data_IF_830708862922
#
_entry.id   IF_830708862922
#
_cell.length_a   1.000
_cell.length_b   1.000
_cell.length_c   1.000
_cell.angle_alpha   90.00
_cell.angle_beta   90.00
_cell.angle_gamma   90.00
#
_symmetry.space_group_name_H-M   'P 1'
#
loop_
_entity.id
_entity.type
_entity.pdbx_description
1 polymer ?
#
# COMPACT_ATOMS: atom_id res chain seq x y z
N UNK A 1 -0.03 34.26 -37.67
CA UNK A 1 0.76 34.07 -36.42
C UNK A 1 0.59 33.25 -35.56
N UNK A 2 -1.16 33.82 -34.86
CA UNK A 2 -1.12 33.16 -33.34
C UNK A 2 -2.08 32.02 -34.10
N UNK A 3 -2.79 31.17 -34.76
CA UNK A 3 -2.76 29.98 -35.35
C UNK A 3 -2.15 28.67 -35.17
N UNK A 4 -0.61 29.31 -35.92
CA UNK A 4 0.12 28.36 -36.15
C UNK A 4 0.91 27.89 -34.76
N UNK A 5 0.81 28.94 -33.84
CA UNK A 5 1.78 28.84 -32.61
C UNK A 5 0.38 27.93 -31.57
N UNK A 6 -0.88 27.55 -31.78
CA UNK A 6 -1.33 26.91 -31.14
C UNK A 6 -1.68 25.37 -31.37
N UNK A 7 -1.32 25.38 -33.26
CA UNK A 7 -1.07 24.41 -34.00
C UNK A 7 -0.05 23.64 -33.83
N UNK A 8 1.17 24.02 -33.02
CA UNK A 8 2.57 23.32 -33.02
C UNK A 8 2.32 23.17 -31.36
N UNK A 9 1.31 23.59 -30.64
CA UNK A 9 1.18 23.29 -29.11
C UNK A 9 0.60 22.30 -29.20
N UNK A 10 -0.47 22.48 -29.80
CA UNK A 10 -1.06 20.91 -29.37
C UNK A 10 -0.49 19.88 -30.28
N UNK A 11 0.17 19.84 -31.52
CA UNK A 11 0.64 18.97 -32.06
C UNK A 11 1.91 18.01 -31.11
N UNK A 12 2.68 19.50 -30.17
CA UNK A 12 3.74 18.93 -29.07
C UNK A 12 3.04 18.09 -28.00
N UNK A 13 1.75 18.29 -27.68
CA UNK A 13 0.82 17.53 -26.93
C UNK A 13 0.62 16.17 -27.05
N UNK A 14 0.64 15.91 -28.39
CA UNK A 14 0.06 14.75 -28.76
C UNK A 14 1.31 14.08 -29.11
N UNK A 15 2.36 14.28 -28.64
CA UNK A 15 3.53 13.49 -28.98
C UNK A 15 3.97 12.60 -27.80
N UNK A 16 4.44 11.81 -27.51
CA UNK A 16 5.38 10.98 -26.33
C UNK A 16 5.86 12.23 -25.52
N UNK A 17 6.71 12.94 -26.09
CA UNK A 17 7.48 13.89 -25.48
C UNK A 17 6.92 15.22 -24.72
N UNK A 18 5.25 15.43 -25.58
CA UNK A 18 4.12 16.20 -24.88
C UNK A 18 3.74 15.86 -23.96
N UNK A 19 3.08 14.48 -23.82
CA UNK A 19 2.94 13.79 -22.62
C UNK A 19 3.52 13.64 -21.90
N UNK A 20 5.18 13.63 -21.66
CA UNK A 20 6.40 13.30 -20.92
C UNK A 20 6.27 14.99 -19.94
N UNK A 21 6.50 15.73 -21.24
CA UNK A 21 6.81 17.25 -20.55
C UNK A 21 4.79 17.98 -19.28
N UNK A 22 4.21 17.06 -19.88
CA UNK A 22 3.17 17.29 -19.04
C UNK A 22 2.65 16.78 -17.98
N UNK A 23 3.18 15.41 -17.73
CA UNK A 23 3.40 14.65 -16.64
C UNK A 23 3.97 15.29 -15.67
N UNK A 24 5.63 15.95 -16.45
CA UNK A 24 6.80 17.02 -15.71
C UNK A 24 5.90 17.72 -14.80
N UNK A 25 5.23 18.02 -15.60
CA UNK A 25 4.64 19.75 -15.43
C UNK A 25 3.34 19.46 -14.14
N UNK A 26 3.17 18.69 -14.10
CA UNK A 26 1.91 18.28 -13.18
C UNK A 26 2.46 18.19 -11.92
N UNK A 27 3.52 17.33 -12.07
CA UNK A 27 4.43 16.57 -11.06
C UNK A 27 4.76 17.88 -9.65
N UNK A 28 5.64 19.14 -10.56
CA UNK A 28 6.32 19.63 -10.37
C UNK A 28 5.23 20.97 -9.65
N UNK A 29 3.89 20.81 -10.17
CA UNK A 29 2.82 21.48 -9.76
C UNK A 29 2.34 20.92 -8.23
N UNK A 30 2.25 19.38 -8.53
CA UNK A 30 1.85 18.90 -7.23
C UNK A 30 3.05 19.41 -6.02
N UNK A 31 3.70 19.21 -6.68
CA UNK A 31 5.05 19.45 -5.18
C UNK A 31 4.99 20.95 -5.08
N UNK A 32 5.30 21.54 -5.32
CA UNK A 32 4.73 23.03 -5.81
C UNK A 32 3.60 23.21 -4.42
N UNK A 33 2.41 23.21 -5.02
CA UNK A 33 1.51 23.01 -4.38
C UNK A 33 1.76 22.46 -2.71
N UNK A 34 2.20 21.47 -2.47
CA UNK A 34 2.50 20.61 -1.32
C UNK A 34 3.61 21.76 -0.15
N UNK A 35 4.41 22.13 -1.03
CA UNK A 35 5.47 22.88 -0.70
C UNK A 35 4.84 24.00 0.06
N UNK A 36 3.85 25.01 -0.64
CA UNK A 36 3.17 25.90 0.02
C UNK A 36 2.22 25.94 0.69
N UNK A 37 1.52 24.59 1.02
CA UNK A 37 1.09 24.72 2.20
C UNK A 37 1.42 24.13 3.23
N UNK A 38 2.47 23.41 3.48
CA UNK A 38 3.30 23.01 4.17
C UNK A 38 3.97 24.54 4.70
N UNK A 39 4.26 25.45 4.22
CA UNK A 39 5.03 26.74 4.67
C UNK A 39 3.46 27.71 5.67
N UNK A 40 2.49 27.51 4.98
CA UNK A 40 1.21 28.29 5.96
C UNK A 40 1.01 27.35 6.64
N UNK A 41 1.16 26.13 6.85
CA UNK A 41 1.24 25.46 8.21
C UNK A 41 2.03 25.75 9.16
N UNK A 42 3.66 25.76 9.08
CA UNK A 42 4.79 26.30 10.00
C UNK A 42 4.22 27.75 10.07
N UNK A 43 3.89 28.16 9.24
CA UNK A 43 3.63 29.61 10.05
C UNK A 43 2.03 29.76 10.64
N UNK A 44 1.22 28.68 10.97
CA UNK A 44 -0.11 28.98 11.55
C UNK A 44 0.50 28.29 13.43
N UNK A 45 -0.46 29.02 14.35
CA UNK A 45 -0.14 28.11 15.33
C UNK A 45 -0.86 27.85 16.11
N UNK A 46 -1.88 27.05 14.79
CA UNK A 46 -2.24 25.56 15.29
C UNK A 46 -1.34 24.37 14.47
N UNK A 47 -0.81 23.92 15.95
CA UNK A 47 -0.18 22.21 15.68
C UNK A 47 -1.56 21.52 15.75
N UNK A 48 -0.86 20.51 15.13
CA UNK A 48 -2.14 19.60 14.95
C UNK A 48 -1.28 18.35 16.15
N UNK A 49 -2.42 17.80 17.24
CA UNK A 49 -1.93 16.69 17.63
C UNK A 49 -1.72 15.34 17.24
N UNK A 50 -1.10 14.68 17.53
CA UNK A 50 -1.23 13.03 17.09
C UNK A 50 -1.94 12.16 17.47
N UNK A 51 -2.58 11.59 17.11
CA UNK A 51 -3.27 9.99 18.06
C UNK A 51 -2.09 9.10 18.71
N UNK A 52 -2.00 8.67 19.57
CA UNK A 52 -1.04 8.18 20.35
C UNK A 52 -1.43 6.28 20.01
N UNK A 53 -2.58 6.45 20.25
CA UNK A 53 -3.65 4.82 20.21
C UNK A 53 -3.90 4.53 19.10
N UNK A 54 -4.17 3.33 18.85
CA UNK A 54 -4.68 2.67 17.62
C UNK A 54 -6.21 2.86 17.67
N UNK A 55 -7.11 4.05 16.45
CA UNK A 55 -8.70 3.78 16.86
C UNK A 55 -9.42 2.38 16.35
N UNK A 56 -8.57 1.48 16.10
CA UNK A 56 -9.08 0.17 15.62
C UNK A 56 -8.46 -0.73 16.66
N UNK A 57 -9.95 -2.25 17.16
CA UNK A 57 -9.34 -3.07 17.84
C UNK A 57 -8.23 -4.03 17.35
N UNK A 58 -8.78 -3.98 15.64
CA UNK A 58 -8.02 -4.60 14.85
C UNK A 58 -7.26 -4.61 13.82
N UNK A 59 -6.80 -4.33 12.93
CA UNK A 59 -5.94 -3.75 11.78
C UNK A 59 -5.95 -5.30 11.04
N UNK A 60 -6.68 -5.53 9.68
CA UNK A 60 -6.08 -6.54 8.82
C UNK A 60 -5.38 -6.46 7.40
N UNK A 61 -4.57 -7.03 7.26
CA UNK A 61 -3.94 -6.75 5.72
C UNK A 61 -4.12 -7.95 4.92
N UNK A 62 -5.23 -8.16 3.65
CA UNK A 62 -4.66 -9.23 3.22
C UNK A 62 -3.75 -9.24 2.06
N UNK A 63 -2.74 -9.99 2.04
CA UNK A 63 -1.87 -10.02 1.20
C UNK A 63 -1.91 -11.51 0.46
N UNK A 64 -1.39 -10.88 -1.02
CA UNK A 64 -1.16 -12.22 -1.82
C UNK A 64 -0.20 -12.12 -3.01
N UNK A 65 -0.03 -13.09 -3.75
CA UNK A 65 1.02 -12.91 -4.90
C UNK A 65 -0.02 -12.67 -5.81
N UNK A 66 0.36 -11.73 -6.93
CA UNK A 66 -0.85 -11.26 -7.89
C UNK A 66 -1.32 -12.02 -8.50
N UNK A 67 -2.65 -11.86 -8.72
CA UNK A 67 -3.56 -12.70 -8.91
C UNK A 67 -3.90 -14.07 -8.06
N UNK A 68 -3.62 -13.51 -6.78
CA UNK A 68 -3.22 -14.97 -5.87
C UNK A 68 -5.10 -14.97 -5.69
N UNK A 69 -5.88 -14.26 -6.16
CA UNK A 69 -7.50 -14.64 -5.22
C UNK A 69 -7.40 -13.63 -3.94
N UNK A 70 -6.41 -12.64 -3.52
CA UNK A 70 -6.61 -12.33 -2.42
C UNK A 70 -7.84 -10.97 -2.19
N UNK A 71 -8.89 -10.63 -3.54
CA UNK A 71 -10.00 -9.85 -4.02
C UNK A 71 -11.03 -10.64 -2.96
N UNK A 72 -11.08 -11.87 -3.30
CA UNK A 72 -11.77 -12.78 -2.71
C UNK A 72 -11.93 -12.45 -1.04
N UNK A 73 -10.90 -12.78 -0.53
CA UNK A 73 -11.21 -12.61 0.78
C UNK A 73 -11.12 -11.31 1.25
N UNK A 74 -10.98 -9.97 0.56
CA UNK A 74 -11.22 -8.71 0.83
C UNK A 74 -12.59 -8.73 0.74
N UNK A 75 -13.39 -9.04 0.09
CA UNK A 75 -15.22 -9.17 -0.77
C UNK A 75 -15.68 -10.02 0.19
N UNK A 76 -15.05 -11.04 0.91
CA UNK A 76 -15.62 -11.86 2.14
C UNK A 76 -15.80 -10.88 3.05
N UNK A 77 -14.75 -10.25 3.81
CA UNK A 77 -14.73 -9.03 4.59
C UNK A 77 -15.50 -8.22 4.71
N UNK A 78 -15.73 -7.87 3.10
CA UNK A 78 -16.81 -6.75 3.45
C UNK A 78 -18.31 -6.93 3.73
N UNK A 79 -18.78 -8.18 3.71
CA UNK A 79 -19.65 -8.78 4.15
C UNK A 79 -20.19 -8.52 5.85
N UNK A 80 -19.30 -8.56 6.47
CA UNK A 80 -19.14 -7.94 7.86
C UNK A 80 -19.72 -6.81 7.94
N UNK A 81 -20.40 -6.49 9.02
CA UNK A 81 -21.53 -5.10 9.44
C UNK A 81 -19.90 -4.44 10.36
N UNK A 82 -19.02 -5.20 11.21
CA UNK A 82 -18.29 -4.78 11.90
C UNK A 82 -17.01 -3.95 11.36
N UNK A 83 -16.58 -4.69 9.79
CA UNK A 83 -16.02 -4.26 9.13
C UNK A 83 -15.72 -3.12 8.36
N UNK A 84 -14.86 -1.87 8.06
CA UNK A 84 -14.31 -1.03 7.62
C UNK A 84 -13.39 -1.58 6.21
N UNK A 85 -13.38 -2.10 5.03
CA UNK A 85 -13.00 -2.14 3.95
C UNK A 85 -12.32 -1.21 2.90
N UNK A 86 -10.84 -0.76 2.96
CA UNK A 86 -10.35 -0.04 2.06
C UNK A 86 -9.68 -0.55 1.02
N UNK A 87 -10.28 -0.27 -0.04
CA UNK A 87 -10.04 -1.38 -1.22
C UNK A 87 -10.83 -0.78 -2.21
N UNK A 88 -10.44 -1.47 -3.19
CA UNK A 88 -10.70 -0.62 -4.63
C UNK A 88 -11.93 -1.05 -4.77
N UNK A 89 -13.47 -0.56 -5.40
CA UNK A 89 -13.98 -1.12 -6.74
C UNK A 89 -15.08 -2.13 -5.90
N UNK A 90 -16.63 -1.71 -5.73
CA UNK A 90 -17.48 -2.80 -5.46
C UNK A 90 -17.59 -3.17 -6.98
N UNK A 91 -18.12 -4.68 -7.15
CA UNK A 91 -18.43 -5.39 -8.31
C UNK A 91 -19.54 -4.84 -9.40
N UNK A 92 -19.50 -3.56 -9.49
CA UNK A 92 -20.29 -2.66 -10.30
C UNK A 92 -19.52 -2.04 -10.60
N UNK A 93 -18.13 -1.63 -10.19
CA UNK A 93 -17.08 -0.67 -11.44
C UNK A 93 -17.49 0.95 -10.59
N UNK A 94 -18.36 1.00 -9.92
CA UNK A 94 -18.46 2.00 -9.19
C UNK A 94 -17.77 2.48 -7.62
N UNK A 95 -16.97 3.45 -7.76
CA UNK A 95 -16.17 3.28 -6.42
C UNK A 95 -17.79 3.98 -5.46
N UNK A 96 -17.56 2.97 -4.60
CA UNK A 96 -18.36 3.43 -3.44
C UNK A 96 -17.81 4.74 -3.08
N UNK A 97 -19.39 5.32 -2.56
CA UNK A 97 -19.26 7.08 -1.79
C UNK A 97 -18.28 7.12 -1.18
N UNK A 98 -16.89 6.07 -0.56
CA UNK A 98 -16.18 6.27 0.49
C UNK A 98 -15.84 8.01 1.00
N UNK A 99 -16.46 8.11 2.02
CA UNK A 99 -15.70 9.75 2.29
C UNK A 99 -14.47 10.00 2.19
N UNK A 100 -13.34 8.93 1.97
CA UNK A 100 -12.00 8.44 1.91
C UNK A 100 -11.83 7.74 0.51
N UNK A 101 -11.29 8.34 -0.62
CA UNK A 101 -10.91 8.36 -1.67
C UNK A 101 -9.56 7.56 -1.70
N UNK A 102 -9.04 6.37 -1.06
CA UNK A 102 -8.36 5.66 -1.36
C UNK A 102 -8.67 4.36 -2.20
N UNK A 103 -7.79 4.10 -2.95
CA UNK A 103 -7.95 2.54 -3.28
C UNK A 103 -6.72 2.32 -2.46
N UNK A 104 -5.93 2.32 -2.12
CA UNK A 104 -4.60 1.69 -0.90
C UNK A 104 -4.52 2.79 -0.18
N UNK A 105 -3.94 2.11 1.25
CA UNK A 105 -3.04 3.05 2.36
C UNK A 105 -1.58 3.23 1.39
N UNK A 106 -1.46 3.69 0.35
CA UNK A 106 -0.54 3.70 -0.18
C UNK A 106 0.63 4.45 0.71
N UNK A 107 0.74 5.56 1.22
CA UNK A 107 1.79 5.69 2.45
C UNK A 107 2.37 4.69 3.22
N UNK A 108 1.82 3.56 3.09
CA UNK A 108 1.97 2.72 4.01
C UNK A 108 3.08 1.40 3.11
N UNK A 109 2.78 1.55 1.85
CA UNK A 109 3.12 0.69 1.04
C UNK A 109 4.71 0.67 0.72
N UNK A 110 5.90 -0.31 0.91
CA UNK A 110 7.00 -0.21 0.97
C UNK A 110 8.06 0.35 0.06
N UNK A 111 7.64 -0.13 -0.99
CA UNK A 111 8.32 0.13 -2.01
C UNK A 111 9.07 1.43 -1.99
N UNK A 112 9.31 2.44 -1.11
CA UNK A 112 9.31 4.11 -0.86
C UNK A 112 8.71 4.42 -0.20
N UNK A 113 7.72 3.60 0.85
CA UNK A 113 6.74 4.65 1.67
C UNK A 113 7.75 4.94 3.22
N UNK A 114 7.58 4.85 4.23
CA UNK A 114 7.98 5.15 5.44
C UNK A 114 8.69 4.37 5.78
N UNK A 115 8.78 3.20 5.62
CA UNK A 115 9.51 1.95 6.04
C UNK A 115 10.77 1.71 5.30
N UNK A 116 10.87 2.36 4.03
CA UNK A 116 12.24 2.46 2.93
C UNK A 116 13.40 3.85 3.80
N UNK A 117 12.17 5.11 4.41
CA UNK A 117 13.52 5.73 4.92
C UNK A 117 13.92 5.11 6.25
N UNK A 118 13.37 4.45 6.93
CA UNK A 118 14.10 3.82 7.87
C UNK A 118 15.41 3.60 7.73
N UNK A 119 15.70 2.74 6.72
CA UNK A 119 17.30 2.49 5.97
C UNK A 119 18.34 3.54 5.60
N UNK A 120 18.09 5.13 5.93
CA UNK A 120 18.52 5.97 6.14
C UNK A 120 18.89 6.56 7.35
N UNK A 121 18.07 5.96 8.38
CA UNK A 121 18.52 6.60 10.14
C UNK A 121 19.54 6.09 10.33
N UNK A 122 20.13 6.79 11.08
CA UNK A 122 21.12 6.35 11.65
C UNK A 122 22.87 6.61 11.23
N UNK A 123 23.21 6.76 9.36
CA UNK A 123 23.36 7.03 8.88
C UNK A 123 24.47 8.44 9.24
N UNK A 124 25.22 8.50 9.51
CA UNK A 124 26.23 10.11 9.93
C UNK A 124 26.33 10.46 8.73
N UNK A 125 25.74 10.36 7.35
CA UNK A 125 25.87 11.04 5.98
C UNK A 125 25.18 12.43 5.87
N UNK A 126 25.76 13.01 5.90
CA UNK A 126 24.75 14.47 5.36
C UNK A 126 23.99 14.36 4.16
N UNK A 127 24.56 13.71 2.96
CA UNK A 127 23.56 13.72 2.10
C UNK A 127 22.55 12.26 2.07
N UNK A 128 22.78 11.52 2.95
CA UNK A 128 21.79 10.39 2.82
C UNK A 128 20.78 11.55 3.67
N UNK A 129 21.02 12.55 4.56
CA UNK A 129 19.88 12.94 5.32
C UNK A 129 18.94 13.84 4.51
N UNK A 130 19.67 14.45 3.45
CA UNK A 130 18.66 15.49 2.55
C UNK A 130 17.86 14.56 1.49
N UNK A 131 18.77 13.44 0.55
CA UNK A 131 17.76 12.35 0.55
C UNK A 131 17.00 11.68 1.62
N UNK A 132 16.76 11.59 2.52
CA UNK A 132 15.71 11.30 3.58
C UNK A 132 14.14 11.98 3.18
N UNK A 133 14.58 13.31 3.37
CA UNK A 133 13.50 14.59 3.87
C UNK A 133 12.83 14.27 2.49
N UNK A 134 13.35 14.25 1.16
CA UNK A 134 13.11 14.39 -0.29
C UNK A 134 12.26 12.92 -0.25
N UNK A 135 12.79 12.27 0.18
CA UNK A 135 11.61 10.54 0.03
C UNK A 135 10.72 11.24 1.08
N UNK A 136 11.09 11.33 2.00
CA UNK A 136 9.42 11.22 2.66
C UNK A 136 8.36 12.03 2.43
N UNK A 137 8.88 13.43 1.92
CA UNK A 137 8.36 14.86 1.03
C UNK A 137 7.58 14.11 -0.52
N UNK A 138 8.39 13.54 -1.05
CA UNK A 138 8.03 12.29 -2.20
C UNK A 138 6.46 11.40 -2.11
N UNK A 139 7.14 10.98 -1.25
CA UNK A 139 5.87 9.75 -0.36
C UNK A 139 4.72 10.37 0.36
N UNK A 140 5.34 11.39 0.71
CA UNK A 140 3.83 11.84 1.02
C UNK A 140 2.60 12.50 0.09
N UNK A 141 3.36 13.62 -0.39
CA UNK A 141 2.93 14.46 -1.29
C UNK A 141 2.36 13.56 -2.78
N UNK A 142 2.51 12.41 -3.06
CA UNK A 142 2.35 11.68 -3.87
C UNK A 142 1.26 10.20 -3.69
N UNK A 143 1.41 10.67 -2.64
CA UNK A 143 0.13 9.18 -1.54
C UNK A 143 -1.05 9.84 -2.42
N UNK A 144 -2.23 8.75 -2.85
CA UNK A 144 -3.53 9.07 -3.03
C UNK A 144 -4.34 9.04 -1.96
N UNK A 145 -3.60 8.73 -0.70
CA UNK A 145 -4.43 8.89 0.81
C UNK A 145 -4.40 10.58 0.87
N UNK A 146 -3.53 11.05 1.01
CA UNK A 146 -2.90 12.46 1.11
C UNK A 146 -3.45 13.44 0.32
N UNK A 147 -3.65 12.94 -1.46
CA UNK A 147 -4.15 13.31 -2.48
C UNK A 147 -5.24 14.07 -1.89
N UNK A 148 -6.42 12.90 -1.63
CA UNK A 148 -7.49 12.61 -1.81
C UNK A 148 -8.57 13.22 -0.62
N UNK A 149 -7.46 13.19 0.53
CA UNK A 149 -8.38 13.44 1.83
C UNK A 149 -7.57 14.45 2.35
N UNK A 150 -8.18 15.90 2.35
CA UNK A 150 -7.76 16.81 3.07
C UNK A 150 -7.57 16.73 4.82
N UNK A 151 -8.63 16.13 5.12
CA UNK A 151 -8.70 16.40 6.59
C UNK A 151 -7.20 15.43 7.11
N UNK A 152 -6.97 14.29 6.42
CA UNK A 152 -5.31 14.35 6.70
C UNK A 152 -3.91 15.02 6.85
N UNK A 153 -4.47 15.45 6.20
CA UNK A 153 -3.47 16.96 5.91
C UNK A 153 -2.26 17.54 6.57
N UNK A 154 -3.11 17.92 7.71
CA UNK A 154 -2.18 18.52 9.25
C UNK A 154 -1.47 17.76 9.52
N UNK A 155 -1.85 16.06 9.73
CA UNK A 155 -0.75 15.69 10.20
C UNK A 155 0.03 15.22 9.45
N UNK A 156 0.07 14.76 8.51
CA UNK A 156 1.21 14.93 7.40
C UNK A 156 2.20 16.02 7.54
N UNK A 157 1.56 17.53 7.78
CA UNK A 157 2.26 18.30 7.95
C UNK A 157 3.08 18.57 9.11
N UNK A 158 2.65 18.40 10.04
CA UNK A 158 3.07 18.15 11.84
C UNK A 158 4.10 16.85 11.76
N UNK A 159 3.95 15.60 10.80
CA UNK A 159 5.08 14.81 10.78
C UNK A 159 6.20 15.06 10.12
N UNK A 160 6.06 16.04 8.65
CA UNK A 160 7.18 16.75 8.41
C UNK A 160 7.82 17.97 9.32
N UNK A 161 6.88 18.41 9.88
CA UNK A 161 7.51 19.34 10.80
C UNK A 161 8.48 19.00 11.68
N UNK A 162 8.18 17.83 12.87
CA UNK A 162 9.02 17.49 13.02
C UNK A 162 10.30 16.58 12.85
N UNK A 163 10.16 15.94 11.54
CA UNK A 163 11.51 15.32 11.15
C UNK A 163 12.77 16.59 10.92
N UNK A 164 11.99 17.92 9.91
CA UNK A 164 12.73 19.21 9.66
C UNK A 164 13.33 19.72 11.11
N UNK A 165 12.65 20.00 11.92
CA UNK A 165 13.14 20.04 13.40
C UNK A 165 14.05 19.42 14.09
N UNK A 166 14.08 17.85 13.68
CA UNK A 166 15.49 17.07 14.03
C UNK A 166 16.25 17.08 13.44
N UNK A 167 16.56 17.28 12.11
CA UNK A 167 16.95 17.39 11.40
C UNK A 167 17.80 18.21 11.40
N UNK A 168 17.60 19.34 11.91
CA UNK A 168 18.28 20.78 12.14
C UNK A 168 18.15 21.06 13.37
N UNK A 169 18.90 20.51 14.26
CA UNK A 169 18.72 20.96 15.74
C UNK A 169 20.32 21.62 15.67
N UNK A 170 20.02 23.59 15.50
CA UNK A 170 20.97 24.35 15.63
C UNK A 170 19.83 25.15 15.73
N UNK A 171 19.98 26.45 17.38
CA UNK A 171 19.64 27.48 17.33
C UNK A 171 19.26 28.55 16.28
N UNK A 172 20.36 28.21 15.62
CA UNK A 172 20.51 29.06 13.77
C UNK A 172 19.45 28.07 13.01
N UNK A 173 18.97 27.01 13.12
CA UNK A 173 17.97 25.94 12.33
C UNK A 173 17.05 26.11 12.55
N UNK A 174 16.07 26.83 13.48
CA UNK A 174 14.69 27.12 13.64
C UNK A 174 14.45 27.98 12.25
N UNK A 175 15.61 28.98 12.18
CA UNK A 175 15.19 29.49 10.22
C UNK A 175 14.98 29.08 9.36
N UNK A 176 15.82 27.57 9.62
CA UNK A 176 16.46 26.52 8.26
C UNK A 176 15.55 25.64 8.08
N UNK A 177 14.44 25.76 7.28
CA UNK A 177 14.27 24.51 6.78
C UNK A 177 14.19 24.71 5.45
N UNK A 178 14.98 23.44 4.69
CA UNK A 178 14.64 23.25 3.71
C UNK A 178 14.22 23.44 2.47
N UNK A 179 12.88 23.39 2.77
CA UNK A 179 11.74 23.50 2.16
C UNK A 179 10.72 24.82 2.16
N UNK A 180 11.46 25.41 3.36
CA UNK A 180 11.00 26.95 3.59
C UNK A 180 11.62 28.04 3.27
N UNK A 181 13.39 27.95 3.01
CA UNK A 181 13.92 28.53 2.42
C UNK A 181 14.80 28.10 1.46
N UNK A 182 14.88 28.32 0.01
CA UNK A 182 15.49 27.99 -0.79
C UNK A 182 17.05 28.49 -0.62
N UNK A 183 18.16 27.61 -0.62
CA UNK A 183 19.37 28.05 -0.17
C UNK A 183 19.58 26.58 -0.73
N UNK A 184 21.19 27.14 -1.48
CA UNK A 184 21.55 26.52 -2.60
C UNK A 184 22.58 25.08 -2.00
N UNK A 185 22.87 24.37 -2.89
CA UNK A 185 23.58 22.71 -2.60
C UNK A 185 24.97 23.34 -1.21
N UNK A 186 25.44 24.03 -1.05
CA UNK A 186 26.28 24.42 -0.07
C UNK A 186 25.93 24.64 1.40
N UNK A 187 25.12 24.85 1.71
CA UNK A 187 24.82 24.55 2.99
C UNK A 187 24.65 23.61 3.79
N UNK A 188 25.44 23.30 4.87
CA UNK A 188 25.71 22.51 5.84
C UNK A 188 24.53 22.56 6.53
N UNK A 189 23.88 21.03 6.74
CA UNK A 189 22.80 20.55 7.49
C UNK A 189 23.45 20.03 9.07
N UNK A 190 23.08 20.48 10.00
CA UNK A 190 23.30 20.11 11.27
C UNK A 190 22.65 18.87 11.68
N UNK A 191 22.81 17.58 11.74
CA UNK A 191 22.05 17.11 12.21
C UNK A 191 21.66 16.17 13.73
N UNK A 192 20.98 16.02 14.42
CA UNK A 192 20.82 15.04 15.58
C UNK A 192 20.47 13.91 14.56
N UNK A 193 21.08 12.92 15.39
CA UNK A 193 20.63 11.40 15.69
C UNK A 193 19.17 11.30 16.32
N UNK A 194 18.33 11.16 15.44
CA UNK A 194 17.59 9.86 15.93
C UNK A 194 17.75 8.92 15.76
N UNK A 195 17.11 8.04 16.24
CA UNK A 195 16.81 6.38 16.38
C UNK A 195 16.25 5.47 15.49
N UNK A 196 15.86 4.95 15.00
CA UNK A 196 15.03 4.25 14.42
C UNK A 196 13.49 4.25 15.19
N UNK A 197 14.08 3.69 16.63
CA UNK A 197 12.67 3.51 17.53
C UNK A 197 11.68 4.58 17.53
N UNK A 198 12.47 6.18 17.96
CA UNK A 198 12.03 7.48 17.58
C UNK A 198 11.32 7.71 16.34
N UNK A 199 11.99 7.19 15.26
CA UNK A 199 11.08 7.48 13.95
C UNK A 199 9.88 6.63 13.73
N UNK A 200 9.91 5.68 14.16
CA UNK A 200 8.97 4.18 14.09
C UNK A 200 7.49 4.88 15.15
N UNK A 201 8.02 5.18 16.10
CA UNK A 201 7.02 5.70 16.78
C UNK A 201 6.18 7.29 16.41
N UNK A 202 7.04 7.91 15.54
CA UNK A 202 6.39 8.60 15.24
C UNK A 202 5.14 8.38 13.42
N UNK A 203 5.81 7.60 13.14
CA UNK A 203 5.06 6.44 11.87
C UNK A 203 3.82 6.25 12.30
N UNK A 204 4.08 5.52 13.50
CA UNK A 204 2.93 5.05 14.44
C UNK A 204 2.08 6.02 14.76
N UNK A 205 2.14 7.13 15.62
CA UNK A 205 1.59 8.26 15.54
C UNK A 205 0.69 9.01 14.57
N UNK A 206 1.63 9.10 13.20
CA UNK A 206 0.97 9.53 11.95
C UNK A 206 -0.09 8.86 11.59
N UNK A 207 -0.01 7.28 11.84
CA UNK A 207 -1.00 5.96 10.80
C UNK A 207 -1.88 6.09 12.07
N UNK A 208 -2.08 6.03 12.96
CA UNK A 208 -3.12 5.90 14.19
C UNK A 208 -4.04 7.69 13.74
N UNK A 209 -3.18 8.63 13.96
CA UNK A 209 -4.12 9.49 13.18
C UNK A 209 -5.33 9.55 12.01
N UNK A 210 -4.12 9.13 11.01
CA UNK A 210 -4.75 9.03 9.99
C UNK A 210 -5.54 7.65 9.66
N UNK A 211 -5.66 6.49 10.41
CA UNK A 211 -7.01 5.64 10.84
C UNK A 211 -7.74 6.48 11.57
N UNK A 212 -7.70 7.54 13.03
CA UNK A 212 -8.74 7.80 13.35
C UNK A 212 -9.66 8.59 12.24
N UNK A 213 -8.94 9.39 11.46
CA UNK A 213 -9.37 10.23 10.68
C UNK A 213 -10.84 9.24 9.05
N UNK A 214 -10.07 8.03 9.20
CA UNK A 214 -10.48 6.61 8.77
C UNK A 214 -12.07 6.31 9.33
N UNK A 215 -11.94 5.79 10.01
CA UNK A 215 -12.42 5.69 11.45
C UNK A 215 -14.36 6.40 11.61
N UNK A 216 -14.05 7.85 11.53
CA UNK A 216 -14.89 9.00 11.76
C UNK A 216 -15.86 8.47 10.47
N UNK A 217 -15.03 8.83 9.38
CA UNK A 217 -15.37 8.49 8.26
C UNK A 217 -16.32 7.74 7.65
N UNK A 218 -15.79 6.07 8.25
CA UNK A 218 -16.54 4.90 8.32
C UNK A 218 -18.10 4.40 9.11
N UNK A 219 -17.84 5.56 10.15
CA UNK A 219 -19.39 5.30 10.80
C UNK A 219 -18.86 3.90 11.76
N UNK A 220 -17.11 4.11 12.76
CA UNK A 220 -16.94 3.80 13.56
C UNK A 220 -16.91 2.54 14.05
N UNK A 221 -16.79 1.54 13.20
CA UNK A 221 -16.39 0.25 12.97
C UNK A 221 -14.85 -0.42 13.85
N UNK A 222 -15.09 -1.17 14.18
CA UNK A 222 -14.08 -1.72 15.23
C UNK A 222 -12.75 -2.17 14.50
N UNK A 223 -13.33 -3.02 12.77
CA UNK A 223 -12.33 -3.51 12.43
C UNK A 223 -11.65 -2.78 11.63
N UNK A 224 -10.35 -2.68 10.61
CA UNK A 224 -10.08 -2.20 9.36
C UNK A 224 -9.24 -3.08 8.77
N UNK A 225 -9.75 -3.15 7.20
CA UNK A 225 -9.39 -4.04 6.19
C UNK A 225 -8.60 -3.54 5.18
N UNK A 226 -7.39 -4.03 4.95
CA UNK A 226 -6.30 -3.39 4.02
C UNK A 226 -5.93 -4.46 3.01
N UNK A 227 -6.63 -3.59 1.88
CA UNK A 227 -5.58 -4.48 0.48
C UNK A 227 -3.83 -4.07 0.16
N UNK A 228 -3.78 -5.42 0.54
CA UNK A 228 -2.14 -5.27 0.11
C UNK A 228 -1.46 -4.05 0.38
N UNK A 229 -1.42 -4.04 1.44
CA UNK A 229 -0.74 -2.71 2.11
C UNK A 229 1.71 -3.36 1.96
N UNK A 230 1.70 -4.16 1.75
CA UNK A 230 3.00 -5.17 2.31
C UNK A 230 3.54 -5.35 0.60
N UNK A 231 4.91 -5.18 0.66
CA UNK A 231 5.65 -5.07 -0.64
C UNK A 231 5.67 -6.52 -0.93
N UNK A 232 5.63 -7.04 -2.31
CA UNK A 232 5.52 -8.42 -2.72
C UNK A 232 6.98 -9.28 -2.47
N UNK A 233 7.94 -8.12 -2.30
CA UNK A 233 9.91 -8.40 -2.29
C UNK A 233 9.90 -8.28 -0.98
N UNK A 234 9.07 -8.07 0.09
CA UNK A 234 10.00 -7.72 1.60
C UNK A 234 8.46 -7.85 2.53
N UNK A 235 8.24 -9.28 2.61
CA UNK A 235 7.02 -9.77 3.77
C UNK A 235 8.25 -9.78 4.78
N UNK A 236 8.72 -8.66 5.53
CA UNK A 236 9.17 -8.80 7.13
C UNK A 236 7.99 -8.02 7.96
N UNK A 237 7.08 -9.04 7.91
CA UNK A 237 5.68 -8.87 9.19
C UNK A 237 5.93 -8.35 10.44
N UNK A 238 7.08 -8.85 11.14
CA UNK A 238 7.64 -8.11 12.36
C UNK A 238 7.88 -6.65 12.21
N UNK A 239 8.16 -6.11 11.60
CA UNK A 239 8.76 -4.72 10.94
C UNK A 239 7.27 -3.91 10.91
N UNK A 240 6.46 -4.27 10.07
CA UNK A 240 4.94 -3.96 9.97
C UNK A 240 4.30 -3.86 11.62
N UNK A 241 4.35 -4.59 11.64
CA UNK A 241 3.75 -4.35 13.39
C UNK A 241 4.51 -3.68 14.50
N UNK A 242 5.68 -3.45 13.89
CA UNK A 242 6.43 -2.03 14.87
C UNK A 242 5.54 -0.62 14.66
N UNK A 243 4.90 -0.83 13.11
CA UNK A 243 4.05 0.08 13.09
C UNK A 243 2.70 0.62 13.33
N UNK A 244 2.17 -0.91 13.34
CA UNK A 244 0.96 -1.51 13.27
C UNK A 244 0.95 -2.53 14.41
N UNK A 245 0.78 -2.17 15.84
CA UNK A 245 0.73 -3.15 16.87
C UNK A 245 -0.35 -4.19 16.44
N UNK A 246 -1.56 -3.68 16.50
CA UNK A 246 -2.78 -5.00 16.34
C UNK A 246 -3.16 -5.09 15.24
N UNK A 247 -1.65 -5.31 13.86
CA UNK A 247 -2.33 -5.78 12.55
C UNK A 247 -1.79 -7.12 12.77
N UNK A 248 -3.02 -7.61 11.93
CA UNK A 248 -3.23 -8.96 11.60
C UNK A 248 -3.41 -9.53 10.00
N UNK A 249 -2.10 -10.45 9.62
CA UNK A 249 -2.04 -10.78 8.11
C UNK A 249 -2.60 -12.08 7.84
N UNK A 250 -3.55 -11.98 6.52
CA UNK A 250 -4.08 -12.87 5.88
C UNK A 250 -3.61 -13.21 4.56
N UNK A 251 -2.68 -14.00 4.03
CA UNK A 251 -1.52 -14.44 3.07
C UNK A 251 -2.36 -15.72 2.22
N UNK A 252 -3.00 -15.07 1.42
CA UNK A 252 -3.51 -15.65 0.23
C UNK A 252 -2.81 -16.05 -1.02
N UNK A 253 -2.70 -17.36 -1.00
CA UNK A 253 -2.39 -18.26 -2.26
C UNK A 253 -2.90 -19.02 -3.21
N UNK A 254 -2.94 -19.12 -4.73
CA UNK A 254 -3.60 -19.98 -5.45
C UNK A 254 -3.04 -20.83 -5.98
N UNK A 255 -3.43 -21.93 -6.70
CA UNK A 255 -2.44 -22.72 -7.74
C UNK A 255 -1.91 -22.21 -8.80
N UNK A 256 -0.40 -22.20 -8.55
CA UNK A 256 0.78 -20.96 -9.91
C UNK A 256 0.29 -21.98 -11.36
N UNK A 257 -0.40 -22.51 -11.65
CA UNK A 257 -0.56 -23.01 -12.74
C UNK A 257 -1.91 -22.51 -13.17
N UNK A 258 -3.05 -22.15 -12.22
CA UNK A 258 -4.11 -21.24 -12.43
C UNK A 258 -3.51 -19.26 -12.85
N UNK A 259 -2.11 -19.41 -12.12
CA UNK A 259 -1.83 -17.78 -11.98
C UNK A 259 -1.13 -18.06 -13.15
N UNK A 260 -0.33 -18.40 -13.52
CA UNK A 260 0.69 -18.94 -15.19
C UNK A 260 -0.67 -18.87 -16.21
N UNK A 261 -1.89 -19.53 -16.11
CA UNK A 261 -2.06 -18.87 -17.14
C UNK A 261 -3.11 -18.35 -17.63
N UNK A 262 -3.76 -17.52 -16.67
CA UNK A 262 -4.42 -16.21 -16.59
C UNK A 262 -3.67 -15.66 -16.69
N UNK A 263 -1.56 -15.04 -16.28
CA UNK A 263 -1.40 -13.99 -16.63
C UNK A 263 -0.51 -14.06 -18.38
N UNK A 264 -0.94 -15.66 -19.04
CA UNK A 264 -0.53 -15.72 -20.36
C UNK A 264 -2.03 -15.55 -21.14
N UNK A 265 -2.87 -16.21 -20.11
CA UNK A 265 -4.26 -14.91 -20.77
C UNK A 265 -4.29 -13.90 -21.46
N UNK A 266 -4.10 -13.10 -20.03
CA UNK A 266 -3.93 -11.62 -20.51
C UNK A 266 -3.05 -11.11 -19.90
N UNK A 267 -1.88 -11.84 -21.02
CA UNK A 267 -0.79 -11.24 -21.27
C UNK A 267 -0.59 -9.76 -20.19
N UNK A 268 0.09 -10.46 -19.00
CA UNK A 268 -0.09 -9.48 -17.72
C UNK A 268 1.15 -8.93 -17.95
N UNK A 269 1.86 -7.99 -18.05
CA UNK A 269 3.20 -7.46 -18.11
C UNK A 269 4.11 -7.51 -17.20
N UNK A 270 3.68 -7.85 -15.81
CA UNK A 270 4.66 -7.61 -14.19
C UNK A 270 4.66 -9.06 -13.96
N UNK A 271 4.08 -10.15 -14.83
CA UNK A 271 3.78 -11.34 -14.26
C UNK A 271 4.81 -12.08 -15.25
N UNK A 272 5.86 -12.55 -15.44
CA UNK A 272 6.75 -13.55 -16.26
C UNK A 272 5.93 -14.93 -16.50
N UNK A 273 5.64 -14.51 -17.92
CA UNK A 273 4.68 -15.44 -18.20
C UNK A 273 4.97 -16.02 -20.03
N UNK A 274 6.24 -15.65 -20.64
CA UNK A 274 6.49 -15.67 -21.76
C UNK A 274 7.11 -17.13 -21.85
N UNK A 275 8.36 -17.35 -20.75
CA UNK A 275 8.66 -18.86 -20.57
C UNK A 275 8.63 -19.73 -19.24
N UNK A 276 7.94 -20.99 -19.26
CA UNK A 276 7.61 -21.24 -17.80
C UNK A 276 8.89 -21.29 -16.71
N UNK A 277 10.06 -21.70 -17.31
CA UNK A 277 11.25 -21.09 -16.21
C UNK A 277 11.13 -20.06 -15.77
N UNK A 278 11.03 -18.88 -16.19
CA UNK A 278 11.45 -17.49 -15.51
C UNK A 278 10.25 -17.29 -14.84
N UNK A 279 8.58 -18.10 -14.99
CA UNK A 279 7.51 -17.81 -14.33
C UNK A 279 8.10 -18.96 -12.83
N UNK A 280 8.73 -20.16 -13.35
CA UNK A 280 9.05 -20.93 -12.06
C UNK A 280 10.14 -20.06 -11.04
N UNK A 281 11.10 -19.59 -11.76
CA UNK A 281 12.16 -19.06 -10.96
C UNK A 281 11.10 -17.55 -9.97
N UNK A 282 10.60 -16.95 -10.46
CA UNK A 282 9.84 -15.94 -10.63
C UNK A 282 9.02 -16.19 -9.03
N UNK A 283 8.33 -17.20 -9.19
CA UNK A 283 7.47 -17.81 -8.31
C UNK A 283 8.28 -18.00 -6.80
N UNK A 284 9.24 -18.89 -7.34
CA UNK A 284 9.71 -19.26 -6.22
C UNK A 284 10.39 -18.41 -5.53
N UNK A 285 10.85 -17.53 -5.93
CA UNK A 285 11.67 -16.19 -5.15
C UNK A 285 10.64 -15.70 -4.35
N UNK A 286 9.39 -15.48 -4.60
CA UNK A 286 8.05 -14.88 -4.20
C UNK A 286 7.86 -15.71 -2.88
N UNK A 287 7.51 -16.95 -2.74
CA UNK A 287 8.00 -18.35 -1.68
C UNK A 287 8.70 -18.13 -1.16
N UNK A 288 10.12 -18.08 -1.74
CA UNK A 288 10.83 -17.88 -0.03
C UNK A 288 10.72 -16.62 0.97
N UNK A 289 10.24 -15.08 -0.14
CA UNK A 289 10.28 -14.23 0.67
C UNK A 289 9.12 -14.10 1.54
N UNK A 290 7.73 -15.05 1.21
CA UNK A 290 6.67 -15.00 1.96
C UNK A 290 6.26 -16.16 2.66
N UNK A 291 7.75 -16.89 3.76
CA UNK A 291 7.39 -17.99 4.34
C UNK A 291 6.01 -18.38 5.10
N UNK A 292 5.67 -19.11 3.72
CA UNK A 292 4.57 -19.82 4.08
C UNK A 292 4.47 -20.67 5.14
N UNK A 293 5.89 -21.12 5.08
CA UNK A 293 5.22 -22.23 6.57
C UNK A 293 5.49 -21.99 7.93
N UNK A 294 6.01 -20.37 8.00
CA UNK A 294 5.56 -19.77 9.49
C UNK A 294 4.21 -19.24 9.61
N UNK A 295 3.30 -20.11 9.99
CA UNK A 295 1.87 -19.87 10.65
C UNK A 295 1.91 -19.06 11.51
N UNK A 296 3.00 -18.72 12.70
CA UNK A 296 2.89 -18.02 13.72
C UNK A 296 2.59 -16.89 13.47
N UNK A 297 3.28 -16.23 12.55
CA UNK A 297 3.27 -14.93 11.75
C UNK A 297 1.79 -14.90 10.98
N UNK A 298 1.28 -15.36 10.61
CA UNK A 298 0.23 -14.99 9.64
C UNK A 298 -0.89 -15.89 9.33
N UNK A 299 -2.08 -15.86 8.67
CA UNK A 299 -2.66 -16.74 8.67
C UNK A 299 -2.49 -17.21 6.84
N UNK A 300 -2.88 -18.37 6.61
CA UNK A 300 -2.70 -18.66 5.34
C UNK A 300 -4.09 -18.94 4.75
N UNK A 301 -4.46 -18.44 3.73
CA UNK A 301 -5.62 -18.77 2.96
C UNK A 301 -5.29 -19.49 1.61
N UNK A 302 -5.59 -20.71 1.52
CA UNK A 302 -5.80 -21.37 -0.31
C UNK A 302 -7.21 -20.48 -0.56
N UNK A 303 -6.67 -20.15 -1.88
CA UNK A 303 -7.98 -19.71 -2.97
C UNK A 303 -8.88 -20.59 -3.00
N UNK A 304 -8.44 -21.78 -3.64
CA UNK A 304 -9.06 -22.97 -3.91
C UNK A 304 -9.88 -23.47 -3.11
N UNK A 305 -9.58 -23.53 -1.48
CA UNK A 305 -10.43 -24.13 -0.19
C UNK A 305 -11.47 -23.08 -0.04
N UNK A 306 -11.01 -22.02 -0.07
CA UNK A 306 -11.66 -20.83 0.26
C UNK A 306 -12.76 -21.05 -0.87
N UNK A 307 -13.05 -21.02 -1.59
CA UNK A 307 -14.05 -21.59 -3.24
C UNK A 307 -14.79 -22.80 -2.92
N UNK A 308 -14.11 -23.63 -2.40
CA UNK A 308 -14.88 -24.88 -2.63
C UNK A 308 -15.32 -25.39 -0.77
N UNK A 309 -14.19 -24.59 0.25
CA UNK A 309 -14.53 -24.89 1.72
C UNK A 309 -15.16 -24.15 2.22
N UNK A 310 -16.29 -23.13 1.67
CA UNK A 310 -16.57 -22.24 2.16
C UNK A 310 -16.47 -21.64 3.34
N UNK A 311 -17.54 -22.58 4.27
CA UNK A 311 -18.15 -22.38 5.58
C UNK A 311 -16.98 -22.51 6.35
N UNK A 312 -16.37 -23.68 6.54
CA UNK A 312 -14.84 -24.38 7.34
C UNK A 312 -13.92 -22.56 7.18
N UNK A 313 -13.73 -22.55 5.96
CA UNK A 313 -12.50 -21.44 5.67
C UNK A 313 -13.17 -20.28 6.38
N UNK A 314 -14.52 -19.80 6.24
CA UNK A 314 -14.54 -18.61 6.59
C UNK A 314 -14.66 -18.54 8.48
N UNK A 315 -15.31 -19.53 8.66
CA UNK A 315 -15.10 -19.80 10.17
C UNK A 315 -13.81 -19.71 10.75
N UNK A 316 -12.86 -20.28 10.41
CA UNK A 316 -11.15 -19.91 10.03
C UNK A 316 -10.84 -18.50 10.48
N UNK A 317 -11.34 -18.03 9.41
CA UNK A 317 -11.00 -16.74 9.41
C UNK A 317 -11.41 -15.76 9.95
N UNK A 318 -12.73 -15.71 10.64
CA UNK A 318 -13.83 -15.49 11.87
C UNK A 318 -12.82 -15.38 13.33
N UNK A 319 -12.35 -17.06 13.33
CA UNK A 319 -11.45 -16.85 14.60
C UNK A 319 -10.51 -15.75 14.55
N UNK A 320 -9.68 -16.21 13.33
CA UNK A 320 -8.71 -15.31 13.20
C UNK A 320 -8.38 -14.18 13.35
N UNK A 321 -9.36 -13.25 12.60
CA UNK A 321 -9.53 -11.98 12.82
C UNK A 321 -10.40 -11.37 14.19
N UNK A 322 -11.11 -11.98 14.40
CA UNK A 322 -11.99 -12.04 15.66
C UNK A 322 -13.43 -11.28 15.51
N UNK A 323 -13.89 -11.74 14.57
CA UNK A 323 -15.28 -11.73 13.46
C UNK A 323 -16.39 -12.20 14.70
N UNK A 324 -17.74 -11.95 14.90
CA UNK A 324 -18.77 -13.04 15.02
C UNK A 324 -19.37 -13.21 14.05
N UNK A 325 -20.02 -14.63 14.15
CA UNK A 325 -20.57 -15.10 12.68
C UNK A 325 -21.99 -14.03 12.24
N UNK A 326 -22.75 -13.41 13.98
CA UNK A 326 -23.44 -12.82 13.69
C UNK A 326 -23.36 -11.34 12.82
N UNK A 327 -22.33 -10.90 12.70
CA UNK A 327 -22.03 -9.21 12.10
C UNK A 327 -21.64 -9.65 10.58
N UNK A 328 -21.77 -10.99 10.31
CA UNK A 328 -21.90 -11.47 8.66
C UNK A 328 -23.47 -11.28 7.98
N UNK A 329 -23.94 -9.96 7.77
CA UNK A 329 -24.83 -9.45 7.33
C UNK A 329 -25.39 -9.99 5.90
N UNK A 330 -24.13 -9.47 5.02
CA UNK A 330 -24.02 -9.83 4.10
C UNK A 330 -23.66 -10.59 3.09
N UNK A 331 -23.97 -11.77 3.79
CA UNK A 331 -23.14 -12.89 3.27
C UNK A 331 -23.76 -13.27 1.64
N UNK A 332 -22.59 -13.47 0.79
CA UNK A 332 -22.94 -13.63 -0.46
C UNK A 332 -23.03 -12.71 -1.49
N UNK A 333 -22.85 -11.07 -0.88
CA UNK A 333 -23.37 -10.02 -1.71
C UNK A 333 -22.45 -9.54 -2.10
N UNK A 334 -20.73 -9.76 -1.63
CA UNK A 334 -19.93 -8.97 -2.10
C UNK A 334 -18.78 -10.28 -2.74
N UNK A 335 -18.71 -11.02 -2.15
CA UNK A 335 -18.18 -12.31 -2.40
C UNK A 335 -18.83 -13.41 -2.99
N UNK A 336 -18.59 -13.81 -4.50
CA UNK A 336 -19.57 -14.69 -5.40
C UNK A 336 -19.34 -15.99 -5.88
N UNK A 337 -18.67 -16.94 -5.16
CA UNK A 337 -17.94 -17.59 -5.09
C UNK A 337 -18.55 -19.05 -6.72
N UNK A 338 -19.47 -18.71 -6.93
CA UNK A 338 -19.73 -18.84 -8.40
C UNK A 338 -19.10 -18.44 -9.46
N UNK A 339 -19.41 -17.31 -9.25
CA UNK A 339 -18.32 -16.26 -10.27
C UNK A 339 -16.51 -16.87 -9.85
N UNK A 340 -15.86 -16.88 -8.94
CA UNK A 340 -14.66 -17.02 -8.58
C UNK A 340 -14.20 -18.80 -8.89
N UNK A 341 -15.05 -19.62 -9.11
CA UNK A 341 -14.91 -20.94 -9.46
C UNK A 341 -14.62 -21.16 -11.21
N UNK A 342 -15.75 -19.65 -11.99
CA UNK A 342 -14.77 -19.60 -13.31
C UNK A 342 -12.57 -19.52 -13.11
N UNK A 343 -12.53 -19.07 -12.56
CA UNK A 343 -10.88 -19.05 -12.46
C UNK A 343 -10.55 -20.05 -11.82
N UNK A 344 -10.58 -21.20 -11.47
CA UNK A 344 -10.55 -21.81 -10.86
C UNK A 344 -9.75 -23.07 -11.81
N UNK A 345 -8.31 -23.62 -12.16
CA UNK A 345 -8.45 -24.85 -13.16
C UNK A 345 -8.57 -24.43 -14.75
N UNK A 346 -8.17 -22.95 -14.63
CA UNK A 346 -8.37 -22.02 -16.35
C UNK A 346 -7.01 -23.01 -16.97
N UNK A 347 -5.92 -23.30 -16.45
CA UNK A 347 -4.93 -24.00 -17.15
C UNK A 347 -5.29 -25.29 -18.15
N UNK A 348 -6.60 -25.55 -17.30
CA UNK A 348 -6.65 -27.35 -18.01
C UNK A 348 -7.47 -26.85 -19.31
N UNK A 349 -7.73 -25.91 -19.87
CA UNK A 349 -7.93 -25.16 -20.68
C UNK A 349 -7.22 -24.64 -21.87
N UNK A 350 -5.71 -24.78 -21.35
CA UNK A 350 -4.80 -24.45 -22.29
C UNK A 350 -3.72 -25.15 -22.63
N UNK A 351 -3.62 -25.74 -23.98
CA UNK A 351 -2.86 -26.79 -24.67
C UNK A 351 -1.54 -27.29 -24.53
N UNK A 352 -0.77 -26.15 -23.34
CA UNK A 352 0.44 -26.29 -23.25
C UNK A 352 1.22 -27.12 -21.84
N UNK A 353 0.48 -28.49 -21.87
CA UNK A 353 0.41 -29.29 -20.96
C UNK A 353 1.98 -29.02 -20.13
N UNK A 354 3.25 -29.38 -21.18
CA UNK A 354 4.68 -29.48 -20.98
C UNK A 354 4.50 -28.08 -20.36
N UNK A 355 4.57 -27.38 -19.96
CA UNK A 355 4.57 -26.31 -19.38
C UNK A 355 4.05 -26.36 -17.38
N UNK A 356 2.46 -26.94 -18.07
CA UNK A 356 1.87 -27.13 -16.35
C UNK A 356 2.41 -28.25 -15.56
N UNK A 357 3.14 -29.33 -16.29
CA UNK A 357 4.00 -29.93 -15.69
C UNK A 357 5.40 -29.84 -15.00
N UNK A 358 5.67 -28.94 -15.78
CA UNK A 358 6.83 -28.17 -15.19
C UNK A 358 6.65 -27.31 -13.61
N UNK A 359 5.62 -26.69 -14.43
CA UNK A 359 5.62 -26.05 -12.56
C UNK A 359 4.92 -27.13 -11.54
N UNK A 360 3.86 -28.09 -12.18
CA UNK A 360 4.20 -28.95 -11.03
C UNK A 360 4.54 -29.82 -9.99
N UNK A 361 6.01 -30.05 -11.36
CA UNK A 361 7.12 -30.70 -10.17
C UNK A 361 7.95 -29.73 -9.59
N UNK A 362 7.78 -28.69 -9.89
CA UNK A 362 8.79 -27.70 -9.44
C UNK A 362 8.14 -26.80 -8.41
N UNK A 363 6.76 -26.72 -8.27
CA UNK A 363 6.00 -25.98 -7.03
C UNK A 363 4.96 -26.87 -6.42
N UNK A 364 4.76 -27.89 -6.67
CA UNK A 364 4.24 -28.59 -5.81
C UNK A 364 3.58 -29.06 -4.64
N UNK A 365 4.87 -28.05 -4.02
CA UNK A 365 3.77 -27.82 -2.53
C UNK A 365 2.49 -27.00 -2.43
N UNK A 366 2.11 -26.06 -3.21
CA UNK A 366 1.40 -25.19 -3.47
C UNK A 366 0.20 -25.49 -4.59
N UNK A 367 0.20 -26.97 -5.08
CA UNK A 367 -1.12 -27.66 -5.57
C UNK A 367 -1.69 -27.96 -4.84
N UNK A 368 -3.08 -27.48 -4.87
CA UNK A 368 -4.06 -28.43 -3.91
C UNK A 368 -4.87 -28.70 -5.04
#
# INVERSE_FOLDING_TARGET
MKIAKAIRHIISWLTPYGIVSAYKEKKYRRLHNFIEFFKQYVKSEQKCEFVEDSPYETIVSVQGFGYSGSGAVVDLLREYDSTHVIGLVDLEGSMTKQTIKCAEVDILRLAGGLFEVEKYIGSNNIFQNDALLHRVVAQIESSDIYCNNPSIRPYCFEFMSRICEILTDSPQSQLYNPYLNHRGANDILFLKNFTILEYRDWCRKLLNSIFTEIRHASGEKPILVLDQIMNDWEFDTERYKDYIPNLKIIMVYRDPRDVYAFAKKNNVGWIPHKTVDVFVAWYRILLKHCHLNEHDKYYVVSFNKLIYQYESVVSEIEQYVGLSENSHSRKGQCLDCSFSRRNMNIWKNDNNEADYQVITDQLSLLIS
#
